data_IF_159571072641
#
_entry.id   IF_159571072641
#
_cell.length_a   1.000
_cell.length_b   1.000
_cell.length_c   1.000
_cell.angle_alpha   90.00
_cell.angle_beta   90.00
_cell.angle_gamma   90.00
#
_symmetry.space_group_name_H-M   'P 1'
#
loop_
_entity.id
_entity.type
_entity.pdbx_description
1 polymer ?
#
# COMPACT_ATOMS: atom_id res chain seq x y z
N UNK A 1 -33.01 -10.41 54.12
CA UNK A 1 -31.54 -9.50 54.36
C UNK A 1 -31.00 -8.82 53.54
N UNK A 2 -30.81 -7.27 53.85
CA UNK A 2 -30.61 -6.15 52.69
C UNK A 2 -29.66 -6.04 52.85
N UNK A 3 -28.88 -6.16 52.01
CA UNK A 3 -27.07 -5.79 51.62
C UNK A 3 -26.90 -4.59 51.62
N UNK A 4 -25.26 -4.12 52.70
CA UNK A 4 -25.58 -3.13 52.78
C UNK A 4 -24.70 -2.31 51.86
N UNK A 5 -24.99 -1.02 51.75
CA UNK A 5 -23.89 0.01 50.12
C UNK A 5 -22.42 -0.65 51.09
N UNK A 6 -21.93 -0.62 51.62
CA UNK A 6 -20.64 -1.19 51.90
C UNK A 6 -20.21 -2.70 51.76
N UNK A 7 -21.32 -4.01 52.03
CA UNK A 7 -21.11 -5.05 51.28
C UNK A 7 -21.06 -4.89 49.77
N UNK A 8 -21.92 -3.70 49.18
CA UNK A 8 -21.76 -3.86 47.55
C UNK A 8 -20.60 -3.33 46.68
N UNK A 9 -20.14 -2.36 47.67
CA UNK A 9 -18.70 -2.38 47.21
C UNK A 9 -17.80 -2.99 47.51
N UNK A 10 -17.32 -3.68 48.34
CA UNK A 10 -16.84 -4.80 48.89
C UNK A 10 -16.78 -5.69 47.77
N UNK A 11 -17.80 -6.52 47.40
CA UNK A 11 -18.64 -7.15 46.33
C UNK A 11 -17.59 -7.08 45.03
N UNK A 12 -18.10 -5.59 44.70
CA UNK A 12 -17.19 -4.78 43.35
C UNK A 12 -15.69 -5.01 43.73
N UNK A 13 -15.53 -5.00 44.70
CA UNK A 13 -13.68 -5.14 44.78
C UNK A 13 -13.08 -6.23 44.77
N UNK A 14 -14.45 -7.53 44.57
CA UNK A 14 -13.94 -8.68 44.37
C UNK A 14 -14.27 -8.93 43.05
N UNK A 15 -14.35 -8.35 41.93
CA UNK A 15 -14.40 -8.51 40.60
C UNK A 15 -13.46 -8.11 39.74
N UNK A 16 -13.09 -9.31 38.94
CA UNK A 16 -11.95 -9.63 37.88
C UNK A 16 -12.43 -9.21 36.48
N UNK A 17 -11.63 -8.82 35.45
CA UNK A 17 -12.29 -8.67 33.81
C UNK A 17 -10.94 -9.48 33.40
N UNK A 18 -11.10 -10.09 32.60
CA UNK A 18 -10.27 -10.87 31.71
C UNK A 18 -10.68 -10.76 29.97
N UNK A 19 -9.48 -11.45 29.55
CA UNK A 19 -9.42 -12.03 27.91
C UNK A 19 -8.89 -13.30 27.72
N UNK A 20 -9.33 -13.90 26.73
CA UNK A 20 -8.54 -14.89 26.29
C UNK A 20 -8.51 -14.93 24.93
N UNK A 21 -7.44 -15.05 24.22
CA UNK A 21 -7.07 -14.99 22.82
C UNK A 21 -5.68 -15.59 22.14
N UNK A 22 -5.67 -15.65 20.83
CA UNK A 22 -4.77 -16.63 20.17
C UNK A 22 -3.26 -15.00 20.25
N UNK A 23 -3.83 -14.13 19.25
CA UNK A 23 -3.19 -12.59 19.01
C UNK A 23 -2.03 -13.07 18.34
N UNK A 24 -1.89 -13.40 17.00
CA UNK A 24 -0.97 -14.35 16.63
C UNK A 24 -1.05 -13.82 15.20
N UNK A 25 -0.35 -13.23 14.35
CA UNK A 25 0.50 -11.60 15.71
C UNK A 25 -0.83 -11.13 16.00
N UNK A 26 -0.35 -10.24 17.17
CA UNK A 26 -0.45 -9.08 17.02
C UNK A 26 -1.09 -7.99 16.62
N UNK A 27 -2.26 -7.29 16.47
CA UNK A 27 -2.80 -6.00 15.45
C UNK A 27 -3.50 -5.43 16.41
N UNK A 28 -3.65 -4.23 15.71
CA UNK A 28 -4.29 -3.12 16.22
C UNK A 28 -5.52 -3.30 16.74
N UNK A 29 -6.44 -3.99 15.75
CA UNK A 29 -7.74 -4.78 16.13
C UNK A 29 -7.58 -5.06 17.41
N UNK A 30 -6.68 -6.14 18.04
CA UNK A 30 -6.59 -6.86 19.37
C UNK A 30 -6.19 -5.29 20.48
N UNK A 31 -5.51 -4.28 19.76
CA UNK A 31 -5.47 -3.08 20.90
C UNK A 31 -6.42 -2.56 21.11
N UNK A 32 -7.69 -2.25 20.45
CA UNK A 32 -8.60 -2.23 20.81
C UNK A 32 -9.54 -3.11 21.51
N UNK A 33 -9.65 -4.40 21.47
CA UNK A 33 -10.22 -5.03 22.20
C UNK A 33 -9.53 -5.06 23.52
N UNK A 34 -8.24 -4.92 24.13
CA UNK A 34 -7.28 -4.37 25.09
C UNK A 34 -7.98 -3.12 25.92
N UNK A 35 -8.44 -2.22 24.60
CA UNK A 35 -8.03 -0.72 25.33
C UNK A 35 -9.78 -0.89 25.54
N UNK A 36 -11.13 -1.96 25.03
CA UNK A 36 -12.48 -1.74 25.86
C UNK A 36 -12.52 -2.73 27.04
N UNK A 37 -11.56 -3.86 27.04
CA UNK A 37 -11.25 -4.40 28.36
C UNK A 37 -10.90 -3.50 29.36
N UNK A 38 -9.64 -2.45 29.27
CA UNK A 38 -9.32 -1.60 30.62
C UNK A 38 -10.60 -0.66 31.07
N UNK A 39 -11.24 0.18 29.38
CA UNK A 39 -12.26 0.64 29.74
C UNK A 39 -13.65 0.05 30.79
N UNK A 40 -13.60 -0.73 30.47
CA UNK A 40 -14.99 -1.93 30.98
C UNK A 40 -14.69 -1.93 32.55
N UNK A 41 -13.84 -2.29 32.71
CA UNK A 41 -13.01 -2.33 33.97
C UNK A 41 -13.19 -1.46 34.77
N UNK A 42 -13.11 -0.38 34.59
CA UNK A 42 -12.87 0.72 35.14
C UNK A 42 -11.70 0.48 36.30
N UNK A 43 -12.14 0.76 37.49
CA UNK A 43 -11.18 0.47 38.68
C UNK A 43 -10.63 -0.85 39.03
N UNK A 44 -11.75 -1.73 38.36
CA UNK A 44 -11.56 -3.08 39.05
C UNK A 44 -10.01 -4.07 38.26
N UNK A 45 -9.41 -4.91 38.41
CA UNK A 45 -8.59 -5.39 38.07
C UNK A 45 -8.86 -5.70 36.61
N UNK A 46 -7.48 -6.04 35.92
CA UNK A 46 -8.09 -6.80 34.90
C UNK A 46 -6.87 -7.61 34.53
N UNK A 47 -6.93 -8.96 33.82
CA UNK A 47 -5.62 -9.81 33.14
C UNK A 47 -5.93 -10.45 31.91
N UNK A 48 -5.19 -9.86 31.07
CA UNK A 48 -4.58 -10.98 29.21
C UNK A 48 -4.26 -11.92 29.22
N UNK A 49 -4.71 -12.89 29.09
CA UNK A 49 -4.33 -14.29 28.54
C UNK A 49 -4.07 -14.63 26.94
N UNK A 50 -3.00 -14.99 27.13
CA UNK A 50 -2.96 -15.77 25.65
C UNK A 50 -2.58 -16.95 24.90
N UNK A 51 -3.59 -17.50 24.31
CA UNK A 51 -2.97 -19.11 24.05
C UNK A 51 -1.68 -19.46 23.95
N UNK A 52 -1.19 -20.41 24.51
CA UNK A 52 -0.32 -21.56 24.69
C UNK A 52 -0.02 -22.34 23.20
N UNK A 53 -0.84 -22.40 22.75
CA UNK A 53 -0.89 -23.43 21.62
C UNK A 53 -0.22 -22.57 20.66
N UNK A 54 0.56 -23.38 19.25
CA UNK A 54 1.00 -22.80 18.30
C UNK A 54 1.06 -23.68 16.93
N UNK A 55 0.79 -23.01 15.70
CA UNK A 55 0.95 -23.78 14.74
C UNK A 55 1.30 -23.13 13.61
N UNK A 56 1.76 -23.61 12.35
CA UNK A 56 3.23 -22.33 11.22
C UNK A 56 1.44 -22.13 10.44
N UNK A 57 0.05 -22.28 10.49
CA UNK A 57 -0.64 -21.69 9.41
C UNK A 57 -1.44 -20.76 10.42
N UNK A 58 -2.04 -20.70 11.49
CA UNK A 58 -3.17 -19.91 11.91
C UNK A 58 -2.67 -18.87 13.15
N UNK A 59 -1.29 -19.90 13.76
CA UNK A 59 -1.06 -19.12 15.32
C UNK A 59 0.94 -19.41 15.41
N UNK A 60 1.24 -19.21 14.26
CA UNK A 60 2.75 -18.75 13.90
C UNK A 60 4.16 -18.58 15.54
N UNK A 61 3.86 -17.46 15.74
CA UNK A 61 3.90 -17.21 16.87
C UNK A 61 4.27 -18.38 18.44
N UNK A 62 5.28 -18.32 18.60
CA UNK A 62 5.28 -19.26 20.03
C UNK A 62 4.93 -18.72 21.45
N UNK A 63 4.41 -19.15 22.75
CA UNK A 63 3.85 -18.59 23.87
C UNK A 63 4.46 -17.37 24.26
N UNK A 64 6.01 -17.28 24.46
CA UNK A 64 6.56 -16.20 24.94
C UNK A 64 6.49 -15.28 23.87
N UNK A 65 6.56 -15.32 22.54
CA UNK A 65 7.08 -14.80 21.79
C UNK A 65 5.52 -13.44 21.76
N UNK A 66 4.06 -14.25 21.99
CA UNK A 66 3.19 -13.55 21.73
C UNK A 66 3.35 -12.43 23.22
N UNK A 67 3.50 -13.09 24.07
CA UNK A 67 3.65 -12.34 25.29
C UNK A 67 5.02 -11.16 25.16
N UNK A 68 6.20 -11.40 24.82
CA UNK A 68 7.18 -10.15 24.59
C UNK A 68 6.30 -9.24 23.70
N UNK A 69 5.73 -9.56 22.36
CA UNK A 69 5.33 -8.39 21.75
C UNK A 69 4.33 -7.96 22.20
N UNK A 70 3.12 -8.35 22.47
CA UNK A 70 2.16 -7.85 23.09
C UNK A 70 2.43 -6.56 24.00
N UNK A 71 3.41 -7.18 25.08
CA UNK A 71 3.56 -6.10 25.87
C UNK A 71 4.79 -4.51 25.33
N UNK A 72 5.20 -5.10 23.85
CA UNK A 72 6.21 -4.15 23.04
C UNK A 72 4.75 -3.33 22.43
N UNK A 73 4.35 -4.00 21.85
CA UNK A 73 3.08 -3.33 20.91
C UNK A 73 2.07 -2.73 21.53
N UNK A 74 1.51 -3.11 23.25
CA UNK A 74 0.49 -2.16 24.11
C UNK A 74 1.31 -2.21 25.25
N UNK A 75 2.69 -1.25 25.70
CA UNK A 75 2.43 -1.00 26.83
C UNK A 75 2.08 -0.63 28.20
N UNK A 76 0.90 0.25 27.75
CA UNK A 76 -0.44 0.35 28.48
C UNK A 76 -1.14 -1.07 29.25
N UNK A 77 -0.84 -1.73 28.57
CA UNK A 77 -1.64 -3.33 29.20
C UNK A 77 -0.68 -4.25 29.87
N UNK A 78 0.75 -3.95 30.02
CA UNK A 78 1.93 -4.68 29.34
C UNK A 78 1.77 -5.13 31.38
N UNK A 79 1.39 -4.62 31.71
CA UNK A 79 0.85 -5.42 33.55
C UNK A 79 0.09 -6.15 33.52
N UNK A 80 -0.71 -6.28 32.99
CA UNK A 80 -2.05 -7.04 32.78
C UNK A 80 -1.79 -8.33 32.40
N UNK A 81 -1.11 -8.03 31.30
CA UNK A 81 -0.73 -9.59 30.76
C UNK A 81 0.24 -10.68 31.22
N UNK A 82 -0.71 -11.52 31.41
CA UNK A 82 0.36 -12.48 31.99
C UNK A 82 1.16 -13.67 31.53
N UNK A 83 2.11 -13.95 32.14
CA UNK A 83 3.33 -14.38 31.95
C UNK A 83 3.06 -15.89 32.22
N UNK A 84 2.37 -16.40 32.15
CA UNK A 84 2.37 -18.14 33.13
C UNK A 84 2.26 -19.27 32.69
N UNK A 85 2.88 -20.27 32.40
CA UNK A 85 2.93 -21.31 31.43
C UNK A 85 1.95 -22.29 32.10
N UNK A 86 1.85 -21.98 33.40
CA UNK A 86 0.74 -23.09 34.10
C UNK A 86 -0.98 -23.70 32.95
N UNK A 87 -0.61 -22.11 32.83
CA UNK A 87 -2.10 -21.89 32.38
C UNK A 87 -2.33 -22.09 30.77
N UNK A 88 -3.11 -23.22 30.45
CA UNK A 88 -3.19 -23.93 29.08
C UNK A 88 -4.48 -23.78 28.59
N UNK A 89 -5.60 -23.75 29.46
CA UNK A 89 -6.89 -23.37 28.51
C UNK A 89 -7.38 -21.96 29.55
N UNK A 90 -8.87 -21.91 29.13
CA UNK A 90 -9.49 -20.51 29.49
C UNK A 90 -9.62 -21.29 31.62
N UNK A 91 -10.16 -22.13 31.21
CA UNK A 91 -9.99 -22.88 32.41
C UNK A 91 -9.73 -22.84 33.58
N UNK A 92 -8.19 -23.13 33.33
CA UNK A 92 -6.91 -23.19 34.13
C UNK A 92 -6.87 -21.13 34.62
N UNK A 93 -7.01 -20.20 33.93
CA UNK A 93 -6.96 -18.89 33.70
C UNK A 93 -8.34 -18.39 35.09
N UNK A 94 -9.69 -19.28 34.80
CA UNK A 94 -10.75 -19.08 35.71
C UNK A 94 -10.23 -19.50 37.13
N UNK A 95 -9.25 -20.81 36.97
CA UNK A 95 -8.74 -21.32 38.27
C UNK A 95 -7.54 -20.47 39.03
N UNK A 96 -6.68 -19.72 38.76
CA UNK A 96 -5.66 -18.71 38.68
C UNK A 96 -6.66 -17.42 39.59
N UNK A 97 -7.43 -16.79 38.60
CA UNK A 97 -8.22 -15.73 39.00
C UNK A 97 -9.13 -16.25 40.38
N UNK A 98 -9.32 -17.64 40.53
CA UNK A 98 -10.36 -17.93 41.74
C UNK A 98 -9.60 -18.50 42.95
N UNK A 99 -8.21 -18.57 42.73
CA UNK A 99 -7.44 -19.07 43.61
C UNK A 99 -6.71 -17.39 44.30
N UNK A 100 -6.57 -16.28 43.73
CA UNK A 100 -6.28 -15.18 43.45
C UNK A 100 -7.46 -14.25 44.57
N UNK A 101 -8.69 -15.52 44.85
CA UNK A 101 -9.42 -14.68 45.81
C UNK A 101 -10.86 -13.88 45.48
N UNK A 102 -10.68 -13.39 43.52
CA UNK A 102 -12.13 -13.16 43.08
C UNK A 102 -13.59 -13.61 43.16
N UNK A 103 -14.04 -12.84 43.75
CA UNK A 103 -15.98 -13.71 43.71
C UNK A 103 -16.74 -14.03 42.15
N UNK A 104 -16.16 -12.17 41.71
CA UNK A 104 -16.82 -12.24 40.54
C UNK A 104 -16.02 -11.94 39.01
N UNK A 105 -16.12 -12.81 37.80
CA UNK A 105 -15.47 -12.41 36.82
C UNK A 105 -16.15 -12.05 35.58
N UNK A 106 -15.33 -11.44 35.06
CA UNK A 106 -15.82 -10.42 33.59
C UNK A 106 -15.27 -11.17 32.93
N UNK A 107 -15.73 -11.82 31.50
CA UNK A 107 -14.77 -11.92 31.00
C UNK A 107 -15.77 -11.15 29.15
N UNK A 108 -14.24 -10.23 28.39
CA UNK A 108 -14.45 -9.42 27.53
C UNK A 108 -14.21 -10.38 26.48
N UNK A 109 -14.79 -10.26 25.15
CA UNK A 109 -14.54 -11.02 24.32
C UNK A 109 -15.45 -10.51 22.83
N UNK A 110 -14.87 -10.84 21.40
CA UNK A 110 -15.71 -10.59 20.40
C UNK A 110 -17.02 -10.99 20.67
N UNK A 111 -17.82 -9.73 19.88
CA UNK A 111 -18.79 -10.29 19.30
C UNK A 111 -19.52 -11.68 19.14
N UNK A 112 -18.97 -12.56 18.36
CA UNK A 112 -19.22 -14.18 17.74
C UNK A 112 -18.97 -14.75 19.04
N UNK A 113 -18.29 -14.76 19.73
CA UNK A 113 -18.19 -16.00 20.83
C UNK A 113 -18.43 -15.24 21.79
N UNK A 114 -19.56 -14.41 22.04
CA UNK A 114 -20.18 -14.35 23.45
C UNK A 114 -20.68 -15.41 23.83
N UNK A 115 -21.77 -16.35 23.16
CA UNK A 115 -22.63 -17.17 23.20
C UNK A 115 -21.99 -18.55 23.64
N UNK A 116 -20.40 -18.73 23.04
CA UNK A 116 -19.53 -19.81 23.24
C UNK A 116 -19.07 -19.68 24.56
N UNK A 117 -18.80 -18.80 24.57
CA UNK A 117 -17.79 -18.61 26.33
C UNK A 117 -18.83 -18.53 27.63
N UNK A 118 -20.42 -17.66 26.92
CA UNK A 118 -21.12 -17.85 28.45
C UNK A 118 -21.29 -19.08 28.63
N UNK A 119 -21.84 -19.71 27.92
CA UNK A 119 -22.75 -21.17 27.98
C UNK A 119 -21.13 -22.34 28.53
N UNK A 120 -20.07 -21.81 28.02
CA UNK A 120 -18.91 -23.30 28.40
C UNK A 120 -18.20 -22.49 29.87
N UNK A 121 -18.20 -21.23 30.22
CA UNK A 121 -17.44 -21.26 31.82
C UNK A 121 -18.91 -21.53 32.53
N UNK A 122 -20.18 -21.35 32.64
CA UNK A 122 -21.15 -21.51 33.49
C UNK A 122 -21.17 -23.32 33.57
N UNK A 123 -21.25 -23.70 32.65
CA UNK A 123 -21.34 -25.34 32.81
C UNK A 123 -20.01 -25.56 33.34
N UNK A 124 -19.08 -25.54 33.77
CA UNK A 124 -18.14 -25.73 34.36
C UNK A 124 -17.97 -25.27 35.81
N UNK A 125 -18.65 -24.22 35.70
CA UNK A 125 -18.71 -23.59 37.09
C UNK A 125 -18.79 -24.47 38.28
N UNK A 126 -18.54 -24.45 39.90
CA UNK A 126 -18.67 -25.42 40.82
C UNK A 126 -18.20 -26.75 40.40
N UNK A 127 -17.59 -26.83 39.51
CA UNK A 127 -16.97 -28.07 39.58
C UNK A 127 -15.87 -28.60 39.09
N UNK A 128 -14.91 -29.52 39.78
CA UNK A 128 -13.95 -29.79 40.28
C UNK A 128 -12.89 -30.55 38.76
N UNK A 129 -12.05 -30.60 37.52
CA UNK A 129 -11.27 -31.33 36.61
C UNK A 129 -9.80 -31.41 36.75
N UNK A 130 -9.63 -31.54 35.82
CA UNK A 130 -7.80 -31.17 35.42
C UNK A 130 -7.63 -29.96 35.34
N UNK A 131 -8.29 -28.62 35.27
CA UNK A 131 -8.17 -28.02 34.91
C UNK A 131 -8.12 -26.80 36.30
N UNK A 132 -8.41 -27.32 37.04
CA UNK A 132 -8.39 -27.17 38.96
C UNK A 132 -10.18 -26.90 39.64
N UNK A 133 -10.39 -26.11 40.43
CA UNK A 133 -11.80 -25.79 40.66
C UNK A 133 -12.10 -24.44 41.03
N UNK A 134 -12.97 -23.65 40.31
CA UNK A 134 -13.39 -22.20 40.21
C UNK A 134 -15.46 -22.35 41.04
N UNK A 135 -15.66 -20.96 41.48
CA UNK A 135 -17.00 -20.84 41.87
C UNK A 135 -16.60 -20.04 42.06
N UNK A 136 -17.39 -19.01 41.18
CA UNK A 136 -17.42 -17.98 41.23
C UNK A 136 -19.15 -17.52 41.03
N UNK A 137 -19.45 -16.70 42.28
CA UNK A 137 -20.58 -15.90 42.53
C UNK A 137 -21.29 -15.44 41.35
N UNK A 138 -20.60 -14.84 40.58
CA UNK A 138 -20.72 -14.28 39.06
C UNK A 138 -20.06 -14.61 37.53
N UNK A 139 -20.29 -14.97 37.04
CA UNK A 139 -19.84 -15.05 35.76
C UNK A 139 -20.50 -14.24 34.77
N UNK A 140 -19.85 -13.56 34.24
CA UNK A 140 -20.68 -12.41 32.96
C UNK A 140 -19.48 -12.74 31.67
N UNK A 141 -20.25 -12.77 30.91
CA UNK A 141 -19.27 -12.40 29.47
C UNK A 141 -20.13 -11.48 28.79
N UNK A 142 -19.00 -10.37 27.95
CA UNK A 142 -19.42 -9.31 27.50
C UNK A 142 -18.66 -9.02 26.03
N UNK A 143 -19.52 -8.80 25.03
CA UNK A 143 -18.75 -8.29 24.07
C UNK A 143 -17.86 -7.00 23.94
N UNK A 144 -16.77 -7.03 23.36
CA UNK A 144 -15.82 -6.17 23.28
C UNK A 144 -16.52 -4.82 22.28
N UNK A 145 -17.74 -5.09 21.86
CA UNK A 145 -18.02 -4.15 20.72
C UNK A 145 -18.65 -5.16 19.03
N UNK A 146 -19.27 -5.05 18.12
CA UNK A 146 -19.14 -4.98 17.14
C UNK A 146 -17.64 -4.11 16.35
N UNK A 147 -17.40 -4.81 15.31
CA UNK A 147 -16.30 -4.25 14.16
C UNK A 147 -17.39 -3.09 13.56
N UNK A 148 -16.88 -1.92 14.01
CA UNK A 148 -18.06 -0.81 12.93
C UNK A 148 -17.42 -1.09 11.34
N UNK A 149 -18.21 -1.52 10.50
CA UNK A 149 -17.99 -2.05 9.07
C UNK A 149 -17.06 -0.84 8.17
N UNK A 150 -18.41 0.40 8.62
CA UNK A 150 -18.11 1.50 7.93
C UNK A 150 -16.56 2.54 8.47
N UNK A 151 -15.92 2.11 9.20
CA UNK A 151 -14.84 2.55 9.95
C UNK A 151 -13.61 2.50 8.97
N UNK A 152 -13.56 3.81 7.77
CA UNK A 152 -12.75 3.55 7.30
C UNK A 152 -11.34 4.37 7.40
N UNK A 153 -10.75 3.49 7.51
CA UNK A 153 -8.44 3.42 7.67
C UNK A 153 -8.27 2.64 8.73
N UNK A 154 -7.43 1.78 8.52
CA UNK A 154 -6.78 0.89 9.23
C UNK A 154 -7.00 -0.15 10.59
N UNK A 155 -8.15 0.08 10.57
CA UNK A 155 -9.29 -0.55 12.10
C UNK A 155 -9.09 -2.18 11.34
N UNK A 156 -9.19 -2.66 10.11
CA UNK A 156 -9.89 -3.69 9.97
C UNK A 156 -8.75 -4.95 9.61
N UNK A 157 -7.51 -4.78 9.87
CA UNK A 157 -6.15 -5.33 10.04
C UNK A 157 -6.57 -6.27 10.63
N UNK A 158 -6.63 -7.70 10.51
CA UNK A 158 -6.80 -8.79 11.11
C UNK A 158 -5.78 -9.83 10.86
N UNK A 159 -5.17 -10.71 11.96
CA UNK A 159 -4.27 -11.30 12.19
C UNK A 159 -3.98 -12.26 11.04
N UNK A 160 -5.02 -13.10 10.50
CA UNK A 160 -4.44 -13.43 9.14
C UNK A 160 -4.12 -12.49 7.89
N UNK A 161 -4.94 -11.53 7.86
CA UNK A 161 -4.18 -10.19 6.68
C UNK A 161 -2.67 -10.08 7.18
N UNK A 162 -2.17 -9.90 8.31
CA UNK A 162 -0.74 -9.81 8.78
C UNK A 162 -0.20 -11.00 7.88
N UNK A 163 -0.46 -12.25 8.63
CA UNK A 163 -0.21 -13.65 7.96
C UNK A 163 0.21 -13.33 6.64
N UNK A 164 -0.67 -13.29 5.64
CA UNK A 164 -0.73 -12.69 4.01
C UNK A 164 0.18 -11.96 3.52
N UNK A 165 0.38 -11.06 4.08
CA UNK A 165 1.78 -10.17 4.14
C UNK A 165 2.67 -10.39 4.43
N UNK A 166 3.01 -11.39 5.71
CA UNK A 166 4.36 -11.77 5.65
C UNK A 166 5.18 -13.07 4.41
N UNK A 167 3.68 -13.81 4.20
CA UNK A 167 4.01 -14.80 3.29
C UNK A 167 3.90 -14.15 2.10
N UNK A 168 3.38 -12.88 1.71
CA UNK A 168 4.16 -12.04 0.17
C UNK A 168 5.20 -11.02 0.17
N UNK A 169 6.13 -10.88 1.37
CA UNK A 169 7.29 -10.58 1.78
C UNK A 169 6.85 -8.55 1.43
N UNK A 170 5.32 -8.32 1.69
CA UNK A 170 5.25 -7.29 1.83
C UNK A 170 5.11 -6.68 3.13
N UNK A 171 5.95 -6.07 3.84
CA UNK A 171 6.59 -5.40 4.91
C UNK A 171 5.89 -4.07 4.86
N UNK A 172 5.30 -3.66 4.01
CA UNK A 172 5.05 -2.05 3.70
C UNK A 172 3.61 -1.93 4.90
N UNK A 173 2.47 -3.22 3.91
CA UNK A 173 1.28 -3.71 4.20
C UNK A 173 1.32 -4.03 5.42
N UNK A 174 2.11 -4.42 6.09
CA UNK A 174 2.38 -5.28 7.55
C UNK A 174 2.48 -4.36 8.54
N UNK A 175 3.49 -3.22 8.13
CA UNK A 175 3.89 -2.09 9.36
C UNK A 175 2.57 -1.13 9.41
N UNK A 176 1.73 -1.62 8.60
CA UNK A 176 0.56 -0.28 8.62
C UNK A 176 -0.44 -1.28 9.58
N UNK A 177 -0.53 -2.16 10.19
CA UNK A 177 -1.11 -2.96 10.39
C UNK A 177 -0.75 -2.91 12.35
N UNK A 178 -0.09 -2.44 12.82
CA UNK A 178 0.84 -2.08 13.98
C UNK A 178 0.22 -1.02 14.46
N UNK A 179 0.30 -0.68 15.78
CA UNK A 179 -0.08 0.50 16.29
C UNK A 179 1.38 1.39 16.12
N UNK A 180 0.78 3.03 15.65
CA UNK A 180 2.16 4.00 15.35
C UNK A 180 2.86 3.92 16.62
N UNK A 181 2.93 3.62 17.99
CA UNK A 181 4.05 3.79 18.47
C UNK A 181 5.26 2.62 18.66
N UNK A 182 4.73 1.55 17.92
CA UNK A 182 5.90 0.65 17.41
C UNK A 182 7.37 0.93 16.09
N UNK A 183 8.00 0.96 17.09
CA UNK A 183 9.92 1.23 16.06
C UNK A 183 9.40 0.17 14.89
N UNK A 184 9.65 0.92 13.58
CA UNK A 184 10.69 0.24 12.54
C UNK A 184 11.47 -1.22 13.05
N UNK A 185 12.25 -0.71 13.59
CA UNK A 185 12.70 -1.78 14.06
C UNK A 185 12.11 -3.26 14.77
N UNK A 186 11.05 -2.65 15.45
CA UNK A 186 10.20 -4.06 16.11
C UNK A 186 8.96 -4.35 15.20
N UNK A 187 8.46 -3.40 14.32
CA UNK A 187 7.75 -4.54 13.51
C UNK A 187 8.63 -5.19 12.40
N UNK A 188 9.64 -4.80 11.99
CA UNK A 188 10.65 -6.12 11.23
C UNK A 188 11.10 -7.22 12.40
N UNK A 189 11.45 -6.90 13.40
CA UNK A 189 11.46 -8.31 14.16
C UNK A 189 9.98 -8.90 14.78
N UNK A 190 9.11 -8.40 14.57
CA UNK A 190 7.93 -9.24 14.72
C UNK A 190 7.20 -9.82 12.88
N UNK A 191 7.47 -9.05 12.24
CA UNK A 191 7.61 -9.60 11.05
C UNK A 191 8.37 -11.17 10.35
N UNK A 192 9.52 -11.10 10.94
CA UNK A 192 10.39 -11.86 10.66
C UNK A 192 9.70 -12.98 11.33
N UNK A 193 9.72 -13.14 12.87
CA UNK A 193 8.99 -13.62 13.78
C UNK A 193 8.02 -14.97 13.17
N UNK A 194 6.88 -13.91 12.73
CA UNK A 194 5.82 -15.01 11.75
C UNK A 194 6.20 -15.49 10.75
N UNK A 195 7.41 -14.83 9.79
CA UNK A 195 7.87 -15.81 8.42
C UNK A 195 8.15 -16.77 9.27
N UNK A 196 9.00 -16.83 10.05
CA UNK A 196 10.52 -17.85 10.77
C UNK A 196 8.93 -19.04 11.75
N UNK A 197 8.07 -18.09 12.18
CA UNK A 197 6.36 -19.11 12.30
C UNK A 197 6.09 -19.83 11.41
N UNK A 198 5.79 -19.39 10.59
CA UNK A 198 5.26 -19.98 9.40
C UNK A 198 6.50 -20.74 8.51
N UNK A 199 7.23 -20.85 9.28
CA UNK A 199 8.60 -21.65 7.80
C UNK A 199 9.15 -21.13 6.64
N UNK A 200 8.90 -19.68 6.85
CA UNK A 200 9.37 -18.79 5.69
C UNK A 200 10.65 -18.20 5.77
N UNK A 201 11.50 -18.10 4.77
CA UNK A 201 12.86 -17.49 5.36
C UNK A 201 12.59 -15.96 5.55
N UNK A 202 13.64 -15.64 7.03
CA UNK A 202 13.72 -13.98 6.77
C UNK A 202 13.96 -13.17 6.29
N UNK A 203 13.16 -12.17 5.76
CA UNK A 203 13.32 -11.40 4.96
C UNK A 203 14.62 -9.92 5.55
N UNK A 204 15.71 -9.94 4.63
CA UNK A 204 16.42 -9.34 5.17
C UNK A 204 16.20 -7.87 3.92
N UNK A 205 16.08 -7.57 2.93
CA UNK A 205 15.71 -6.42 1.95
C UNK A 205 14.27 -6.19 2.04
N UNK A 206 13.83 -5.30 2.84
CA UNK A 206 12.52 -4.59 2.80
C UNK A 206 12.06 -3.66 1.66
N UNK A 207 12.72 -3.23 0.94
CA UNK A 207 12.86 -2.57 -0.39
C UNK A 207 11.50 -2.70 -1.15
N UNK A 208 11.04 -2.37 -1.35
CA UNK A 208 9.57 -2.34 -2.40
C UNK A 208 9.98 -2.30 -3.93
N UNK A 209 10.07 -3.48 -4.09
CA UNK A 209 10.35 -3.17 -6.18
C UNK A 209 9.11 -2.83 -6.70
N UNK A 210 8.95 -1.54 -6.58
CA UNK A 210 8.02 -1.09 -7.61
C UNK A 210 8.18 -0.65 -9.20
N UNK A 211 7.38 -2.38 -9.44
CA UNK A 211 7.62 -2.23 -10.53
C UNK A 211 5.88 -1.47 -11.11
N UNK A 212 6.01 -0.30 -12.18
CA UNK A 212 4.87 0.18 -12.59
C UNK A 212 4.45 -0.47 -13.98
N UNK A 213 2.98 -1.23 -14.31
CA UNK A 213 2.27 -1.38 -15.21
C UNK A 213 2.74 -0.55 -16.88
N UNK A 214 3.36 -1.43 -17.73
CA UNK A 214 3.65 -0.78 -18.65
C UNK A 214 1.96 0.05 -19.26
N UNK A 215 2.51 1.27 -19.67
CA UNK A 215 1.11 1.96 -20.25
C UNK A 215 0.79 1.92 -21.29
N UNK A 216 1.39 1.64 -22.19
CA UNK A 216 0.91 0.81 -24.06
C UNK A 216 2.52 0.22 -24.10
N UNK A 217 1.92 -0.55 -25.65
CA UNK A 217 3.49 -1.26 -25.90
C UNK A 217 4.18 -0.19 -26.93
N UNK A 218 4.04 0.52 -27.64
CA UNK A 218 4.34 2.28 -28.02
C UNK A 218 4.98 2.96 -27.81
N UNK A 219 4.72 3.21 -26.17
CA UNK A 219 5.63 4.08 -25.32
C UNK A 219 6.68 3.22 -25.27
N UNK A 220 6.60 2.43 -24.66
CA UNK A 220 7.25 0.93 -24.09
C UNK A 220 8.69 0.94 -25.05
N UNK A 221 7.87 0.66 -26.62
CA UNK A 221 8.90 0.71 -27.48
C UNK A 221 9.78 2.17 -27.56
N UNK A 222 8.81 2.96 -27.58
CA UNK A 222 9.76 4.50 -28.24
C UNK A 222 10.76 4.60 -27.03
N UNK A 223 10.72 4.65 -25.28
CA UNK A 223 11.49 4.99 -24.99
C UNK A 223 12.72 3.66 -24.60
N UNK A 224 12.68 2.29 -25.38
CA UNK A 224 13.60 1.11 -25.87
C UNK A 224 14.20 1.83 -26.91
N UNK A 225 13.87 3.07 -27.83
CA UNK A 225 14.50 3.58 -28.98
C UNK A 225 13.61 2.57 -30.41
N UNK A 226 12.82 1.84 -30.24
CA UNK A 226 12.62 1.15 -31.26
C UNK A 226 11.27 1.37 -32.41
N UNK A 227 10.99 2.48 -31.55
CA UNK A 227 9.94 3.01 -32.38
C UNK A 227 10.13 4.60 -33.12
N UNK A 228 10.89 5.09 -32.43
CA UNK A 228 11.30 6.38 -33.23
C UNK A 228 13.02 6.57 -33.28
N UNK A 229 13.41 7.11 -34.28
CA UNK A 229 14.89 7.55 -33.64
C UNK A 229 15.20 8.98 -34.07
N UNK A 230 16.09 10.01 -33.72
CA UNK A 230 16.53 11.03 -34.52
C UNK A 230 17.10 10.87 -35.69
N UNK A 231 16.46 11.68 -36.71
CA UNK A 231 16.51 11.79 -37.72
C UNK A 231 15.95 11.18 -38.89
N UNK A 232 15.04 10.03 -38.58
CA UNK A 232 13.59 9.33 -38.74
C UNK A 232 12.96 10.33 -39.64
N UNK A 233 12.10 9.81 -40.97
CA UNK A 233 11.09 10.50 -41.41
C UNK A 233 10.11 9.96 -41.19
N UNK A 234 9.33 10.83 -40.62
CA UNK A 234 7.71 10.40 -40.43
C UNK A 234 6.48 11.33 -41.20
N UNK A 235 5.56 10.83 -41.10
CA UNK A 235 4.31 11.63 -41.83
C UNK A 235 3.25 11.92 -40.70
N UNK A 236 3.30 13.16 -40.32
CA UNK A 236 2.06 14.12 -40.02
C UNK A 236 0.28 13.49 -40.29
N UNK A 237 -0.12 12.47 -39.08
CA UNK A 237 -1.51 12.21 -39.38
C UNK A 237 -2.58 12.94 -39.97
N UNK A 238 -2.53 14.49 -39.26
CA UNK A 238 -3.24 15.69 -39.64
C UNK A 238 -3.24 16.40 -40.83
N UNK A 239 -2.05 16.17 -41.54
CA UNK A 239 -2.09 17.18 -42.82
C UNK A 239 -1.51 16.15 -43.86
N UNK A 240 -1.13 15.05 -43.73
CA UNK A 240 0.42 14.19 -44.43
C UNK A 240 1.56 14.63 -44.85
N UNK A 241 1.96 15.66 -44.38
CA UNK A 241 3.21 16.12 -44.32
C UNK A 241 4.28 15.35 -44.00
N UNK A 242 5.33 15.08 -44.62
CA UNK A 242 6.66 14.39 -44.49
C UNK A 242 7.23 15.43 -43.91
N UNK A 243 7.93 15.10 -42.30
CA UNK A 243 8.90 15.86 -41.48
C UNK A 243 9.68 14.81 -41.23
N UNK A 244 11.22 15.46 -40.71
CA UNK A 244 12.20 14.93 -40.21
C UNK A 244 12.35 14.80 -38.46
N UNK A 245 12.58 14.02 -37.70
CA UNK A 245 12.52 13.97 -36.29
C UNK A 245 13.45 14.59 -36.49
N UNK A 246 13.70 16.12 -35.36
CA UNK A 246 15.15 16.39 -35.18
C UNK A 246 15.31 15.97 -32.94
N UNK A 247 14.37 15.76 -32.53
CA UNK A 247 14.92 15.91 -31.04
C UNK A 247 13.80 14.85 -30.69
N UNK A 248 13.82 13.67 -30.16
CA UNK A 248 13.32 12.65 -28.92
C UNK A 248 12.98 12.92 -27.60
N UNK A 249 11.54 13.68 -27.24
CA UNK A 249 11.58 13.63 -25.90
C UNK A 249 10.94 12.74 -25.22
N UNK A 250 10.28 12.65 -24.11
CA UNK A 250 10.04 11.51 -23.17
C UNK A 250 8.47 11.21 -23.31
N UNK A 251 7.75 11.80 -24.47
CA UNK A 251 6.61 11.11 -24.93
C UNK A 251 5.98 11.83 -25.67
N UNK A 252 7.19 12.57 -26.65
CA UNK A 252 6.74 13.33 -27.89
C UNK A 252 8.07 13.52 -29.03
N UNK A 253 7.68 14.06 -29.69
CA UNK A 253 9.13 14.27 -30.72
C UNK A 253 8.64 15.82 -31.55
N UNK A 254 10.00 15.83 -31.60
CA UNK A 254 10.32 17.29 -32.57
C UNK A 254 10.27 17.49 -33.96
N UNK A 255 9.71 17.89 -34.71
CA UNK A 255 10.07 17.34 -35.90
C UNK A 255 10.01 18.54 -37.42
N UNK A 256 11.04 18.79 -38.05
CA UNK A 256 10.92 19.90 -38.76
C UNK A 256 10.12 19.61 -40.58
N UNK A 257 9.39 20.34 -40.37
CA UNK A 257 8.70 20.03 -41.54
C UNK A 257 9.60 20.60 -42.73
N UNK A 258 9.36 20.63 -43.96
CA UNK A 258 10.18 21.01 -45.23
C UNK A 258 10.40 22.17 -45.12
N UNK A 259 9.31 22.69 -44.78
CA UNK A 259 9.34 24.40 -44.50
C UNK A 259 10.13 25.31 -43.81
N UNK A 260 10.94 24.39 -42.96
CA UNK A 260 12.27 24.54 -41.80
C UNK A 260 11.25 25.16 -40.79
N UNK A 261 9.99 24.75 -40.49
CA UNK A 261 9.42 24.97 -39.40
C UNK A 261 9.03 23.75 -38.14
N UNK A 262 9.44 24.60 -36.69
CA UNK A 262 9.59 22.66 -35.90
C UNK A 262 8.40 22.84 -35.10
N UNK A 263 7.98 21.72 -34.65
CA UNK A 263 6.40 21.27 -34.33
C UNK A 263 6.81 20.02 -33.19
N UNK A 264 5.94 20.44 -32.49
CA UNK A 264 5.95 19.32 -31.12
C UNK A 264 4.64 18.84 -31.57
N UNK A 265 4.63 17.05 -31.70
CA UNK A 265 4.03 16.18 -31.76
C UNK A 265 3.93 15.03 -30.63
N UNK A 266 2.53 14.51 -30.17
CA UNK A 266 2.75 13.36 -29.49
C UNK A 266 2.91 12.06 -30.45
N UNK A 267 3.26 11.03 -30.13
CA UNK A 267 3.89 9.77 -30.64
C UNK A 267 2.37 9.11 -31.11
N UNK A 268 1.24 9.43 -30.93
CA UNK A 268 -0.16 9.02 -31.64
C UNK A 268 -0.04 9.88 -33.02
N UNK A 269 0.62 11.30 -32.99
CA UNK A 269 -0.04 11.82 -34.17
C UNK A 269 1.02 11.89 -34.84
N UNK A 270 2.04 11.31 -35.00
CA UNK A 270 2.50 10.55 -35.94
C UNK A 270 2.95 9.20 -36.60
N UNK A 271 3.37 8.76 -37.84
CA UNK A 271 3.46 7.37 -37.81
C UNK A 271 4.41 7.45 -38.91
N UNK A 272 5.55 6.00 -39.27
CA UNK A 272 6.65 5.63 -40.11
C UNK A 272 6.12 5.81 -41.34
N UNK A 273 6.43 6.35 -42.00
CA UNK A 273 6.31 6.72 -43.63
C UNK A 273 5.96 4.67 -44.16
N UNK A 274 6.96 4.01 -43.41
CA UNK A 274 6.01 2.18 -43.71
C UNK A 274 5.14 1.80 -43.42
N UNK A 275 4.61 2.78 -42.40
CA UNK A 275 3.08 2.04 -41.35
C UNK A 275 1.76 2.69 -41.82
N UNK A 276 2.13 3.93 -42.82
CA UNK A 276 1.11 5.22 -43.06
C UNK A 276 0.03 4.23 -43.66
N UNK A 277 -1.27 4.34 -42.76
CA UNK A 277 -2.66 2.92 -43.18
C UNK A 277 -2.88 3.73 -44.67
N UNK A 278 -3.31 2.81 -45.44
CA UNK A 278 -3.77 2.55 -46.57
C UNK A 278 -5.38 3.36 -46.70
N UNK A 279 -5.28 4.45 -46.48
CA UNK A 279 -6.71 5.36 -46.29
C UNK A 279 -6.84 6.55 -46.29
N UNK A 280 -6.89 6.84 -47.73
CA UNK A 280 -8.35 7.48 -47.74
C UNK A 280 -8.19 8.15 -49.17
N UNK A 281 -8.98 7.99 -50.10
CA UNK A 281 -9.22 7.66 -51.45
C UNK A 281 -9.06 8.92 -51.76
N UNK A 282 -8.27 9.01 -53.17
CA UNK A 282 -8.16 10.20 -54.38
C UNK A 282 -6.88 9.70 -54.90
N UNK A 283 -6.82 9.30 -56.40
CA UNK A 283 -6.02 9.46 -57.18
C UNK A 283 -4.66 8.85 -57.28
N UNK A 284 -4.91 7.91 -57.77
CA UNK A 284 -3.61 7.15 -58.04
C UNK A 284 -1.87 7.77 -58.88
N UNK A 285 -1.70 8.58 -58.25
CA UNK A 285 -0.20 9.58 -58.66
C UNK A 285 0.85 8.30 -58.57
N UNK A 286 1.40 7.58 -59.51
CA UNK A 286 3.11 6.65 -59.29
C UNK A 286 3.79 7.49 -58.50
N UNK A 287 4.51 6.66 -57.91
CA UNK A 287 5.56 6.78 -56.68
C UNK A 287 6.59 7.83 -57.20
N UNK A 288 7.05 7.77 -59.13
CA UNK A 288 7.57 8.42 -59.62
C UNK A 288 7.14 9.75 -59.92
N UNK A 289 5.93 9.91 -60.31
CA UNK A 289 5.03 11.50 -60.54
C UNK A 289 5.29 12.09 -59.39
N UNK A 290 5.35 11.51 -57.97
CA UNK A 290 5.27 12.74 -56.92
C UNK A 290 6.56 12.92 -56.29
N UNK A 291 7.92 12.03 -57.07
CA UNK A 291 9.28 12.50 -56.72
C UNK A 291 9.58 13.38 -58.37
N UNK A 292 9.36 13.44 -58.83
CA UNK A 292 9.53 14.05 -60.08
C UNK A 292 8.72 15.61 -60.04
N UNK A 293 7.49 15.88 -59.56
CA UNK A 293 7.01 17.02 -59.12
C UNK A 293 7.80 17.59 -58.01
N UNK A 294 8.12 17.06 -56.98
CA UNK A 294 8.35 17.31 -55.45
C UNK A 294 10.16 18.08 -56.41
N UNK A 295 10.72 16.94 -57.09
CA UNK A 295 12.51 17.71 -57.60
C UNK A 295 11.74 19.21 -58.39
N UNK A 296 11.14 19.08 -58.99
CA UNK A 296 10.80 20.21 -60.37
C UNK A 296 10.13 22.17 -59.34
N UNK A 297 9.54 21.41 -58.34
CA UNK A 297 9.31 22.45 -57.06
C UNK A 297 10.62 22.87 -56.24
N UNK A 298 11.61 22.02 -55.76
CA UNK A 298 12.67 22.31 -55.26
C UNK A 298 13.47 23.24 -56.30
N UNK A 299 13.56 22.72 -57.82
CA UNK A 299 14.62 23.54 -58.43
C UNK A 299 13.78 24.74 -58.67
N UNK A 300 12.42 24.81 -58.36
CA UNK A 300 12.13 26.14 -58.91
C UNK A 300 11.97 27.36 -57.50
N UNK A 301 12.04 26.92 -56.46
CA UNK A 301 12.37 27.18 -55.33
C UNK A 301 13.72 28.10 -55.09
N UNK A 302 14.65 26.95 -55.68
CA UNK A 302 15.69 27.56 -55.10
C UNK A 302 16.47 28.55 -56.07
N UNK A 303 16.06 28.59 -57.44
CA UNK A 303 16.12 30.07 -57.95
C UNK A 303 15.58 31.22 -57.25
N UNK A 304 14.44 30.77 -57.12
CA UNK A 304 13.65 31.78 -56.57
C UNK A 304 14.50 32.60 -55.35
N UNK A 305 15.28 31.49 -54.27
CA UNK A 305 15.75 32.08 -52.88
C UNK A 305 17.07 32.69 -53.34
N UNK A 306 17.60 32.22 -54.51
CA UNK A 306 18.78 32.54 -54.88
C UNK A 306 18.81 34.33 -55.70
N UNK A 307 17.61 34.50 -56.51
CA UNK A 307 17.17 35.66 -57.08
C UNK A 307 16.88 36.84 -55.71
N UNK A 308 16.19 36.61 -54.68
CA UNK A 308 16.12 36.85 -53.47
C UNK A 308 17.14 37.32 -52.75
N UNK A 309 18.34 36.64 -52.73
CA UNK A 309 19.44 36.79 -51.69
C UNK A 309 20.07 37.74 -52.79
N UNK A 310 20.51 37.53 -53.83
CA UNK A 310 21.09 38.87 -54.81
C UNK A 310 20.47 40.24 -55.10
N UNK A 311 19.42 40.41 -54.49
CA UNK A 311 18.67 41.50 -54.73
C UNK A 311 18.65 41.47 -53.10
N UNK A 312 18.57 41.08 -52.27
CA UNK A 312 19.40 41.40 -50.80
C UNK A 312 21.03 42.03 -50.91
N UNK A 313 21.80 41.03 -51.63
CA UNK A 313 23.27 41.84 -51.34
C UNK A 313 22.90 43.17 -52.49
N UNK A 314 22.55 43.35 -53.41
CA UNK A 314 22.72 44.76 -54.37
C UNK A 314 21.49 46.05 -53.11
N UNK A 315 20.66 45.53 -52.26
CA UNK A 315 20.21 46.30 -51.45
C UNK A 315 21.37 46.85 -50.17
N UNK A 316 22.13 45.82 -49.54
CA UNK A 316 23.38 46.35 -48.80
C UNK A 316 24.35 46.81 -49.53
N UNK A 317 24.36 46.79 -50.87
CA UNK A 317 25.69 47.83 -51.54
C UNK A 317 25.12 48.95 -51.84
N UNK A 318 23.42 49.10 -51.93
CA UNK A 318 23.11 50.49 -52.33
C UNK A 318 23.17 51.35 -50.99
N UNK A 319 22.87 50.80 -49.68
CA UNK A 319 22.74 51.45 -48.48
C UNK A 319 24.26 51.62 -48.22
N UNK A 320 25.50 50.79 -48.41
CA UNK A 320 26.72 50.57 -47.68
C UNK A 320 27.07 52.70 -48.96
N UNK A 321 26.70 52.30 -49.85
CA UNK A 321 27.04 53.52 -51.11
C UNK A 321 26.56 54.86 -50.36
N UNK A 322 25.17 54.93 -49.73
CA UNK A 322 24.41 55.80 -49.53
C UNK A 322 24.90 56.38 -48.13
N UNK A 323 25.57 55.45 -47.18
CA UNK A 323 26.23 55.86 -45.75
C UNK A 323 27.45 56.14 -46.32
N UNK A 324 28.39 56.39 -47.29
CA UNK A 324 29.63 56.76 -47.66
C UNK A 324 29.35 58.03 -48.35
N UNK A 325 28.18 58.76 -48.52
CA UNK A 325 27.56 59.94 -49.17
C UNK A 325 27.06 60.80 -48.50
N UNK A 326 27.09 60.11 -47.21
CA UNK A 326 26.77 61.05 -46.06
C UNK A 326 27.73 61.69 -45.07
N UNK A 327 29.05 61.13 -45.42
CA UNK A 327 30.34 61.16 -44.18
C UNK A 327 30.92 62.20 -45.13
N UNK A 328 31.09 62.78 -46.41
CA UNK A 328 31.75 63.66 -46.92
C UNK A 328 30.64 64.84 -47.38
N UNK A 329 29.86 65.06 -46.62
CA UNK A 329 29.02 66.54 -46.67
C UNK A 329 29.24 66.78 -44.97
#
# INVERSE_FOLDING_TARGET
MISSFKQYLVEETKTVYFTWGRMNPPTMGHGKLLDTLLNKARSNPYRIFVTQSNDPKSNPLKYMEKVKMLRKLFPRHARSIMSNKKIKTVFHALTSLYDEGFKNVVMVVGSDRVIEFNTLLKKYNGKKSTHGFYNFQSIKVISAGERDPDAQGVTGISASKMRYYATKSDFTSFSQGLPKNVSNSDAKILYNMVRRGMGLKEEKLFKRHLQLESISNDRENYIRGNLFNEGDDVVIKNNDEVAKIIFCGSNYVIIETSDGLKLRKWLGDVSRIDEAPRYYGGVHRKREDIAKASAERLKQQTKRREALNKEAEMDIERAKKMRRKTADG
#
